data_IF_649030712409
#
_entry.id   IF_649030712409
#
_cell.length_a   1.000
_cell.length_b   1.000
_cell.length_c   1.000
_cell.angle_alpha   90.00
_cell.angle_beta   90.00
_cell.angle_gamma   90.00
#
_symmetry.space_group_name_H-M   'P 1'
#
loop_
_entity.id
_entity.type
_entity.pdbx_description
1 polymer ?
#
# COMPACT_ATOMS: atom_id res chain seq x y z
N UNK A 1 -3.96 28.62 15.79
CA UNK A 1 -2.27 28.37 16.18
C UNK A 1 -2.55 26.86 16.97
N UNK A 2 -2.02 25.67 16.41
CA UNK A 2 -2.00 24.38 17.05
C UNK A 2 -0.41 24.30 16.47
N UNK A 3 0.01 23.58 17.57
CA UNK A 3 1.87 23.66 16.91
C UNK A 3 2.31 22.84 16.56
N UNK A 4 3.19 23.35 15.97
CA UNK A 4 4.38 22.23 14.74
C UNK A 4 5.12 22.05 16.48
N UNK A 5 5.03 20.79 17.33
CA UNK A 5 5.49 20.45 18.00
C UNK A 5 5.45 18.79 17.98
N UNK A 6 5.89 18.26 17.46
CA UNK A 6 5.30 16.32 18.15
C UNK A 6 6.71 15.93 16.19
N UNK A 7 7.70 16.64 15.71
CA UNK A 7 7.86 15.54 14.96
C UNK A 7 10.00 14.78 15.75
N UNK A 8 9.82 14.63 16.89
CA UNK A 8 10.66 14.06 17.62
C UNK A 8 10.89 12.90 18.52
N UNK A 9 9.41 12.20 18.42
CA UNK A 9 9.80 11.32 19.42
C UNK A 9 10.11 10.04 18.32
N UNK A 10 11.65 9.75 19.02
CA UNK A 10 12.10 8.52 18.53
C UNK A 10 11.14 7.08 18.72
N UNK A 11 10.79 6.43 17.41
CA UNK A 11 10.54 5.24 17.23
C UNK A 11 11.29 4.64 18.00
N UNK A 12 11.30 4.30 19.06
CA UNK A 12 11.93 3.40 20.04
C UNK A 12 12.29 1.35 19.90
N UNK A 13 10.56 1.25 19.00
CA UNK A 13 10.44 -0.06 19.21
C UNK A 13 11.18 -0.87 18.09
N UNK A 14 11.91 0.00 16.68
CA UNK A 14 12.49 -0.58 15.65
C UNK A 14 13.71 -0.80 15.82
N UNK A 15 14.68 0.01 17.03
CA UNK A 15 15.61 -0.27 16.59
C UNK A 15 16.38 -1.85 16.78
N UNK A 16 17.44 -1.92 15.68
CA UNK A 16 18.45 -3.13 15.31
C UNK A 16 17.08 -3.90 15.10
N UNK A 17 16.18 -3.95 14.99
CA UNK A 17 15.08 -4.64 14.22
C UNK A 17 15.07 -4.74 12.58
N UNK A 18 14.60 -6.16 12.27
CA UNK A 18 14.57 -6.40 10.91
C UNK A 18 13.12 -6.68 10.46
N UNK A 19 12.24 -5.24 9.44
CA UNK A 19 11.41 -5.51 8.02
C UNK A 19 11.35 -5.86 6.88
N UNK A 20 10.44 -7.07 7.01
CA UNK A 20 10.22 -7.02 5.29
C UNK A 20 9.22 -6.79 5.14
N UNK A 21 9.29 -6.49 4.11
CA UNK A 21 8.16 -5.16 3.08
C UNK A 21 7.85 -5.71 1.27
N UNK A 22 6.29 -6.94 1.74
CA UNK A 22 5.97 -7.43 0.84
C UNK A 22 5.38 -6.52 -0.47
N UNK A 23 5.83 -6.53 -1.94
CA UNK A 23 5.33 -5.70 -2.89
C UNK A 23 6.68 -4.35 -2.88
N UNK A 24 7.64 -4.54 -1.96
CA UNK A 24 8.41 -2.95 -1.55
C UNK A 24 9.08 -2.50 -2.34
N UNK A 25 8.98 -2.91 -4.03
CA UNK A 25 8.94 -2.11 -5.51
C UNK A 25 7.90 -1.66 -5.62
N UNK A 26 6.66 -1.34 -5.05
CA UNK A 26 5.56 -0.63 -5.29
C UNK A 26 5.66 0.96 -4.81
N UNK A 27 4.80 2.16 -4.89
CA UNK A 27 4.81 3.45 -4.35
C UNK A 27 4.92 3.35 -2.61
N UNK A 28 4.07 2.41 -2.34
CA UNK A 28 3.08 2.23 -1.28
C UNK A 28 4.78 1.82 -0.19
N UNK A 29 5.16 0.70 -0.65
CA UNK A 29 6.30 -0.01 0.07
C UNK A 29 7.29 0.40 -0.44
N UNK A 30 7.80 1.03 -1.19
CA UNK A 30 8.87 2.49 -1.15
C UNK A 30 8.84 3.32 -0.16
N UNK A 31 7.64 3.87 -0.14
CA UNK A 31 7.45 5.12 0.73
C UNK A 31 7.70 4.53 2.26
N UNK A 32 7.36 3.76 2.35
CA UNK A 32 7.26 2.89 3.86
C UNK A 32 8.82 2.54 4.31
N UNK A 33 9.59 2.22 3.18
CA UNK A 33 10.95 1.76 3.23
C UNK A 33 11.72 2.86 3.58
N UNK A 34 11.60 4.30 2.99
CA UNK A 34 11.97 5.55 2.60
C UNK A 34 11.61 5.74 4.39
N UNK A 35 11.23 5.54 5.12
CA UNK A 35 10.33 6.06 6.09
C UNK A 35 11.24 5.32 7.28
N UNK A 36 10.89 4.15 7.20
CA UNK A 36 11.85 3.29 8.43
C UNK A 36 13.31 3.56 8.04
N UNK A 37 14.34 3.55 6.84
CA UNK A 37 15.30 4.04 6.63
C UNK A 37 16.14 5.36 7.48
N UNK A 38 14.81 6.11 7.88
CA UNK A 38 15.08 7.68 8.83
C UNK A 38 15.32 7.29 10.45
N UNK A 39 15.03 5.66 10.70
CA UNK A 39 15.07 5.14 12.17
C UNK A 39 15.82 4.67 12.70
N UNK A 40 16.23 4.16 13.42
CA UNK A 40 17.66 3.20 13.66
C UNK A 40 17.52 1.78 13.76
N UNK A 41 16.36 1.19 12.28
CA UNK A 41 16.18 -0.20 11.62
C UNK A 41 17.21 -0.61 11.64
N UNK A 42 17.71 -2.25 12.04
CA UNK A 42 18.54 -2.67 11.89
C UNK A 42 18.88 -3.38 9.91
N UNK A 43 17.68 -3.85 9.67
CA UNK A 43 17.46 -4.34 8.11
C UNK A 43 16.10 -4.15 7.91
N UNK A 44 16.03 -3.78 6.19
CA UNK A 44 15.30 -3.58 5.34
C UNK A 44 15.15 -4.74 4.37
N UNK A 45 13.94 -5.86 4.67
CA UNK A 45 14.09 -6.75 3.15
C UNK A 45 12.63 -6.41 1.92
N UNK A 46 13.16 -5.98 0.45
CA UNK A 46 12.09 -5.59 -0.01
C UNK A 46 12.06 -6.95 -0.76
N UNK A 47 11.18 -7.53 -0.42
CA UNK A 47 10.14 -8.92 -1.10
C UNK A 47 9.46 -8.61 -2.89
N UNK A 48 9.78 -9.20 -3.33
CA UNK A 48 9.17 -8.66 -4.73
C UNK A 48 9.69 -9.80 -6.08
N UNK A 49 8.49 -9.93 -6.91
CA UNK A 49 8.97 -11.16 -7.79
C UNK A 49 9.30 -10.36 -9.00
N UNK A 50 9.85 -8.72 -9.12
CA UNK A 50 10.37 -8.18 -10.40
C UNK A 50 11.85 -7.38 -9.93
N UNK A 51 11.94 -8.37 -10.51
CA UNK A 51 14.03 -8.25 -10.77
C UNK A 51 14.86 -6.98 -10.90
N UNK A 52 13.71 -6.46 -12.00
CA UNK A 52 14.16 -5.42 -12.86
C UNK A 52 14.04 -4.06 -11.60
N UNK A 53 13.03 -3.82 -11.15
CA UNK A 53 12.60 -2.97 -9.96
C UNK A 53 13.83 -3.46 -8.70
N UNK A 54 13.71 -4.24 -8.38
CA UNK A 54 14.80 -4.40 -7.09
C UNK A 54 16.43 -3.73 -7.51
N UNK A 55 16.79 -4.20 -8.77
CA UNK A 55 17.89 -3.84 -9.45
C UNK A 55 18.28 -2.29 -9.52
N UNK A 56 17.38 -1.65 -10.21
CA UNK A 56 16.84 -0.34 -10.58
C UNK A 56 16.98 0.42 -9.02
N UNK A 57 16.01 0.11 -7.69
CA UNK A 57 15.85 0.00 -6.54
C UNK A 57 17.60 0.31 -5.63
N UNK A 58 18.08 -0.88 -5.92
CA UNK A 58 19.60 -1.22 -5.53
C UNK A 58 20.87 0.53 -6.36
N UNK A 59 20.61 -0.16 -6.95
CA UNK A 59 21.39 1.26 -7.81
C UNK A 59 21.38 2.38 -7.14
N UNK A 60 19.66 2.97 -7.06
CA UNK A 60 18.81 4.61 -7.09
C UNK A 60 19.79 4.56 -5.25
N UNK A 61 19.64 3.69 -4.74
CA UNK A 61 20.06 3.96 -3.00
C UNK A 61 20.96 3.60 -2.77
N UNK A 62 21.93 3.32 -3.44
CA UNK A 62 23.61 3.29 -3.55
C UNK A 62 24.05 4.46 -4.04
N UNK A 63 23.46 5.22 -4.92
CA UNK A 63 23.81 6.26 -5.61
C UNK A 63 23.33 7.17 -4.96
N UNK A 64 22.67 7.44 -4.17
CA UNK A 64 21.68 8.96 -3.56
C UNK A 64 21.96 8.40 -2.15
N UNK A 65 21.97 6.99 -0.94
CA UNK A 65 22.01 6.97 0.49
C UNK A 65 22.89 5.50 0.50
N UNK A 66 24.34 6.27 0.14
CA UNK A 66 24.90 4.82 0.41
C UNK A 66 25.86 4.71 1.61
N UNK A 67 24.92 5.36 2.60
CA UNK A 67 25.52 4.89 3.99
C UNK A 67 23.90 4.27 4.54
N UNK A 68 23.31 4.24 4.05
CA UNK A 68 21.73 3.33 4.95
C UNK A 68 22.06 2.51 3.64
N UNK A 69 22.50 1.98 2.06
CA UNK A 69 21.96 1.12 1.43
C UNK A 69 22.07 -0.11 2.21
N UNK A 70 23.52 -0.36 2.26
CA UNK A 70 23.51 -1.98 3.15
C UNK A 70 22.63 -2.19 4.16
N UNK A 71 22.30 -1.26 4.53
CA UNK A 71 20.35 -1.57 5.68
C UNK A 71 19.36 -2.75 4.38
N UNK A 72 19.59 -2.22 3.34
CA UNK A 72 18.25 -2.51 2.58
C UNK A 72 19.02 -4.17 1.61
N UNK A 73 18.10 -5.33 1.76
CA UNK A 73 18.41 -6.26 1.28
C UNK A 73 17.23 -6.51 0.40
N UNK A 74 17.66 -7.17 -0.90
CA UNK A 74 16.81 -7.32 -1.86
C UNK A 74 16.04 -8.74 -2.00
N UNK A 75 14.89 -9.20 -2.04
CA UNK A 75 14.93 -11.23 -2.27
C UNK A 75 13.74 -10.94 -3.05
N UNK A 76 14.02 -11.90 -3.72
CA UNK A 76 13.16 -12.36 -5.05
C UNK A 76 12.59 -13.29 -4.72
N UNK A 77 11.21 -13.29 -4.92
CA UNK A 77 10.42 -14.16 -4.79
C UNK A 77 8.60 -13.71 -4.89
N UNK A 78 7.81 -14.86 -4.34
CA UNK A 78 6.61 -14.59 -5.15
C UNK A 78 5.65 -14.84 -3.78
N UNK A 79 4.80 -14.09 -3.05
CA UNK A 79 4.14 -14.83 -2.54
C UNK A 79 2.85 -15.76 -1.83
N UNK A 80 2.63 -16.06 -3.99
CA UNK A 80 1.64 -17.25 -3.57
C UNK A 80 2.74 -18.44 -3.60
N UNK A 81 3.70 -18.23 -2.78
CA UNK A 81 4.58 -19.62 -2.68
C UNK A 81 4.87 -19.30 -1.27
N UNK A 82 4.55 -20.69 -0.91
CA UNK A 82 4.75 -20.25 0.61
C UNK A 82 6.00 -20.79 1.00
N UNK A 83 6.82 -21.67 0.42
CA UNK A 83 8.72 -21.75 0.41
C UNK A 83 8.86 -20.70 0.41
N UNK A 84 8.65 -19.70 -0.98
CA UNK A 84 9.59 -18.36 -1.02
C UNK A 84 9.19 -17.48 0.35
N UNK A 85 8.23 -17.13 0.56
CA UNK A 85 7.64 -16.79 1.59
C UNK A 85 8.26 -17.19 3.38
N UNK A 86 8.59 -18.39 3.25
CA UNK A 86 9.20 -18.90 4.35
C UNK A 86 10.80 -18.65 4.24
N UNK A 87 11.49 -18.76 3.34
CA UNK A 87 12.72 -18.54 2.83
C UNK A 87 12.85 -17.08 3.41
N UNK A 88 12.39 -16.10 3.18
CA UNK A 88 12.30 -14.55 3.30
C UNK A 88 12.52 -14.20 4.71
N UNK A 89 11.34 -15.12 5.81
CA UNK A 89 11.29 -14.96 6.91
C UNK A 89 12.29 -15.00 7.71
N UNK A 90 13.22 -15.47 8.10
CA UNK A 90 14.15 -15.98 9.03
C UNK A 90 14.68 -14.66 9.54
N UNK A 91 14.48 -14.76 10.74
CA UNK A 91 15.31 -13.57 11.84
C UNK A 91 14.14 -12.09 11.26
N UNK A 92 12.89 -12.40 10.98
CA UNK A 92 12.60 -10.77 10.76
C UNK A 92 11.23 -10.66 11.83
N UNK A 93 11.43 -9.26 12.01
CA UNK A 93 10.35 -8.72 13.78
C UNK A 93 9.63 -8.26 13.24
N UNK A 94 9.20 -7.65 11.95
CA UNK A 94 8.11 -6.96 11.14
C UNK A 94 7.50 -7.22 9.77
N UNK A 95 6.51 -7.47 9.93
CA UNK A 95 5.94 -6.98 8.20
C UNK A 95 5.03 -6.51 7.99
N UNK A 96 5.38 -5.65 6.66
CA UNK A 96 4.53 -4.92 5.86
C UNK A 96 3.97 -5.40 4.87
N UNK A 97 3.19 -6.01 4.50
CA UNK A 97 2.23 -7.07 3.42
C UNK A 97 1.72 -6.08 2.75
N UNK A 98 2.20 -5.40 1.41
CA UNK A 98 1.81 -4.52 0.27
C UNK A 98 1.79 -5.06 -0.74
N UNK A 99 1.97 -6.30 -1.20
CA UNK A 99 1.82 -7.38 -2.25
C UNK A 99 0.14 -7.60 -2.51
N UNK A 100 0.28 -6.88 -3.68
CA UNK A 100 -1.61 -6.97 -4.40
C UNK A 100 -2.14 -6.75 -5.89
N UNK A 101 -2.43 -7.31 -6.21
CA UNK A 101 -3.16 -7.13 -7.17
C UNK A 101 -4.34 -5.86 -6.70
N UNK A 102 -4.30 -4.14 -7.85
CA UNK A 102 -5.32 -3.24 -6.93
C UNK A 102 -5.57 -2.55 -8.39
N UNK A 103 -5.72 -2.84 -9.49
CA UNK A 103 -6.03 -2.73 -10.58
C UNK A 103 -7.82 -3.21 -10.92
N UNK A 104 -8.64 -2.43 -10.36
CA UNK A 104 -10.08 -2.92 -11.00
C UNK A 104 -10.10 -3.84 -12.11
N UNK A 105 -10.00 -2.69 -13.57
CA UNK A 105 -10.24 -3.81 -14.79
C UNK A 105 -9.11 -5.36 -14.94
N UNK A 106 -8.03 -4.91 -14.41
CA UNK A 106 -7.17 -6.48 -14.09
C UNK A 106 -7.54 -7.38 -13.91
N UNK A 107 -8.08 -6.85 -12.16
CA UNK A 107 -8.70 -8.13 -11.08
C UNK A 107 -10.00 -8.88 -12.01
N UNK A 108 -11.20 -7.83 -12.35
CA UNK A 108 -12.10 -8.33 -13.19
C UNK A 108 -11.99 -9.30 -14.46
N UNK A 109 -10.56 -8.75 -15.21
CA UNK A 109 -10.31 -10.18 -16.25
C UNK A 109 -9.63 -11.26 -16.15
N UNK A 110 -8.94 -10.87 -14.63
CA UNK A 110 -8.40 -11.89 -14.23
C UNK A 110 -8.55 -12.38 -12.49
N UNK A 111 -10.12 -12.93 -12.33
CA UNK A 111 -10.19 -12.26 -10.51
C UNK A 111 -9.07 -13.83 -9.95
N UNK A 112 -8.79 -14.84 -10.60
CA UNK A 112 -8.31 -15.95 -9.90
C UNK A 112 -6.66 -16.01 -9.58
N UNK A 113 -6.52 -14.20 -10.76
CA UNK A 113 -4.95 -14.00 -10.32
C UNK A 113 -5.05 -12.73 -9.22
N UNK A 114 -5.93 -12.42 -9.06
CA UNK A 114 -6.44 -11.59 -7.95
C UNK A 114 -6.57 -12.24 -6.50
N UNK A 115 -7.65 -13.17 -6.46
CA UNK A 115 -7.64 -14.43 -5.39
C UNK A 115 -6.13 -14.61 -5.06
N UNK A 116 -5.11 -15.50 -6.39
CA UNK A 116 -4.27 -16.02 -5.47
C UNK A 116 -3.02 -15.07 -5.17
N UNK A 117 -3.02 -13.90 -5.25
CA UNK A 117 -2.21 -12.83 -5.09
C UNK A 117 -2.46 -12.02 -3.95
N UNK A 118 -4.18 -12.06 -3.32
CA UNK A 118 -4.21 -11.26 -2.07
C UNK A 118 -4.63 -11.81 -1.52
N UNK A 119 -5.85 -13.00 -1.68
CA UNK A 119 -6.08 -13.94 -0.73
C UNK A 119 -5.25 -14.90 -0.65
N UNK A 120 -4.71 -15.75 -1.14
CA UNK A 120 -3.42 -16.70 -0.92
C UNK A 120 -2.27 -16.36 -0.56
N UNK A 121 -1.96 -15.67 -1.55
CA UNK A 121 -0.89 -14.66 -0.85
C UNK A 121 -0.58 -13.98 0.57
N UNK A 122 -1.60 -13.61 0.86
CA UNK A 122 -1.61 -13.20 1.86
C UNK A 122 -1.67 -14.23 3.20
N UNK A 123 -2.39 -15.05 3.19
CA UNK A 123 -2.48 -16.35 3.56
C UNK A 123 -1.37 -17.33 4.09
N UNK A 124 -0.44 -17.52 2.70
CA UNK A 124 1.05 -17.73 2.38
C UNK A 124 1.70 -16.94 3.55
N UNK A 125 1.91 -15.74 3.75
CA UNK A 125 2.85 -14.65 4.20
C UNK A 125 2.78 -14.35 5.99
N UNK A 126 0.70 -14.69 6.16
CA UNK A 126 0.64 -14.58 7.43
C UNK A 126 0.99 -16.08 8.27
N UNK A 127 0.79 -17.41 7.37
CA UNK A 127 1.54 -18.78 7.90
C UNK A 127 2.97 -18.51 8.10
N UNK A 128 3.74 -17.92 6.69
CA UNK A 128 5.35 -18.44 7.35
C UNK A 128 5.30 -17.05 8.27
N UNK A 129 4.90 -15.79 8.64
CA UNK A 129 5.27 -15.10 9.54
C UNK A 129 5.13 -15.82 11.02
N UNK A 130 3.69 -16.68 11.29
CA UNK A 130 3.60 -17.03 12.83
C UNK A 130 4.33 -18.03 12.62
N UNK A 131 4.68 -18.73 11.43
CA UNK A 131 5.70 -20.30 11.83
C UNK A 131 7.16 -19.03 12.05
N UNK A 132 7.58 -18.02 12.20
CA UNK A 132 8.92 -17.49 11.88
C UNK A 132 9.24 -16.74 13.10
N UNK A 133 8.10 -16.48 14.03
CA UNK A 133 7.44 -16.15 15.26
C UNK A 133 7.65 -14.60 14.79
N UNK A 134 7.04 -14.24 13.57
CA UNK A 134 7.47 -12.49 13.49
C UNK A 134 6.40 -11.68 14.78
N UNK A 135 7.38 -10.73 14.98
CA UNK A 135 6.40 -9.88 15.89
C UNK A 135 4.79 -9.41 15.84
N UNK A 136 4.65 -8.96 14.73
CA UNK A 136 3.98 -8.39 14.15
C UNK A 136 3.67 -7.88 12.55
N UNK A 137 3.07 -8.39 11.79
CA UNK A 137 2.40 -8.15 10.90
C UNK A 137 1.24 -6.95 10.26
N UNK A 138 1.54 -6.54 9.16
CA UNK A 138 0.58 -4.79 9.05
C UNK A 138 0.19 -5.28 7.27
N UNK A 139 -1.03 -5.75 7.62
CA UNK A 139 -1.53 -5.90 5.97
C UNK A 139 -2.66 -4.86 5.14
N UNK A 140 -1.96 -4.07 4.00
CA UNK A 140 -2.38 -3.38 3.27
C UNK A 140 -4.13 -3.63 2.82
N UNK A 141 -5.06 -3.27 3.21
CA UNK A 141 -6.29 -3.25 2.84
C UNK A 141 -6.66 -1.92 2.27
N UNK A 142 -7.96 -1.36 1.82
CA UNK A 142 -8.70 -0.13 1.08
C UNK A 142 -9.70 -0.36 1.44
N UNK A 143 -10.15 1.17 1.38
CA UNK A 143 -12.07 1.54 1.28
C UNK A 143 -12.63 0.23 0.40
N UNK A 144 -12.10 -0.01 -0.46
CA UNK A 144 -13.02 -1.12 -1.28
C UNK A 144 -13.30 -2.08 -1.25
N UNK A 145 -12.64 -2.52 0.04
CA UNK A 145 -13.10 -4.10 1.03
C UNK A 145 -13.85 -3.79 1.65
N UNK A 146 -14.56 -2.29 2.40
CA UNK A 146 -15.85 -1.85 2.39
C UNK A 146 -17.17 -1.96 1.60
N UNK A 147 -18.02 -3.06 1.36
CA UNK A 147 -18.91 -3.05 0.98
C UNK A 147 -18.99 -3.42 -0.82
N UNK A 148 -18.03 -4.24 -1.34
CA UNK A 148 -17.10 -5.08 -2.41
C UNK A 148 -18.54 -4.95 -3.42
N UNK A 149 -17.62 -4.35 -4.38
CA UNK A 149 -18.62 -5.08 -5.64
C UNK A 149 -17.62 -4.67 -7.26
N UNK A 150 -16.49 -5.61 -6.83
CA UNK A 150 -15.72 -6.06 -8.03
C UNK A 150 -14.28 -7.09 -7.13
N UNK A 151 -14.28 -7.62 -8.15
CA UNK A 151 -13.00 -8.44 -7.78
C UNK A 151 -11.81 -8.47 -7.21
N UNK A 152 -11.49 -7.10 -6.96
CA UNK A 152 -10.67 -6.46 -6.74
C UNK A 152 -10.77 -6.20 -5.11
N UNK A 153 -11.86 -5.67 -4.90
CA UNK A 153 -12.53 -4.78 -3.50
C UNK A 153 -13.14 -6.11 -2.58
N UNK A 154 -13.28 -7.28 -3.48
CA UNK A 154 -14.02 -8.73 -2.79
C UNK A 154 -12.63 -9.74 -2.55
N UNK A 155 -11.56 -9.90 -3.16
CA UNK A 155 -10.75 -9.90 -2.48
C UNK A 155 -9.73 -9.46 -1.04
N UNK A 156 -9.79 -7.95 -1.48
CA UNK A 156 -9.08 -7.56 -0.43
C UNK A 156 -10.33 -7.67 1.04
N UNK A 157 -11.41 -7.82 0.76
CA UNK A 157 -12.47 -8.09 1.81
C UNK A 157 -12.13 -9.26 2.43
N UNK A 158 -12.04 -10.51 1.56
CA UNK A 158 -11.73 -11.59 2.01
C UNK A 158 -10.13 -11.54 2.46
N UNK A 159 -9.23 -11.09 2.31
CA UNK A 159 -7.89 -10.52 2.90
C UNK A 159 -7.81 -10.06 4.23
N UNK A 160 -8.90 -9.44 4.38
CA UNK A 160 -9.17 -8.47 6.09
C UNK A 160 -9.89 -9.87 6.85
N UNK A 161 -10.72 -10.90 6.45
CA UNK A 161 -11.55 -11.63 7.19
C UNK A 161 -10.41 -12.97 7.26
N UNK A 162 -9.24 -13.42 6.49
CA UNK A 162 -8.48 -14.09 6.55
C UNK A 162 -7.50 -13.90 7.47
N UNK A 163 -6.95 -12.35 7.55
CA UNK A 163 -5.70 -11.89 8.40
C UNK A 163 -6.79 -11.95 10.04
N UNK A 164 -7.98 -11.68 10.04
CA UNK A 164 -8.57 -11.20 11.60
C UNK A 164 -8.67 -12.83 11.89
N UNK A 165 -8.50 -14.21 10.91
CA UNK A 165 -8.97 -15.33 11.24
C UNK A 165 -7.82 -16.14 11.51
N UNK A 166 -6.52 -15.42 11.25
CA UNK A 166 -5.17 -16.35 11.63
C UNK A 166 -5.00 -15.33 12.89
N UNK A 167 -5.22 -14.30 13.14
CA UNK A 167 -4.92 -13.58 14.35
C UNK A 167 -5.21 -14.07 15.72
N UNK A 168 -6.36 -14.73 15.28
CA UNK A 168 -7.14 -15.80 16.62
C UNK A 168 -6.20 -16.97 17.02
N UNK A 169 -5.06 -17.33 16.46
CA UNK A 169 -4.20 -18.71 16.69
C UNK A 169 -2.47 -17.95 15.84
N UNK A 170 -2.46 -16.56 16.06
CA UNK A 170 -1.37 -16.38 15.46
C UNK A 170 -0.15 -16.41 16.67
N UNK A 171 -0.32 -17.28 17.90
CA UNK A 171 0.49 -17.37 19.03
C UNK A 171 1.19 -15.82 19.52
N UNK A 172 2.38 -15.57 19.20
CA UNK A 172 2.96 -14.23 19.99
C UNK A 172 2.79 -12.83 18.26
N UNK A 173 2.43 -13.17 17.37
CA UNK A 173 2.61 -12.67 16.39
C UNK A 173 1.14 -11.94 16.14
N UNK A 174 1.46 -10.81 16.28
CA UNK A 174 0.63 -9.50 16.08
C UNK A 174 -0.10 -9.45 14.76
N UNK A 175 -1.36 -9.14 14.28
CA UNK A 175 -1.51 -9.27 12.72
C UNK A 175 -2.95 -8.40 12.64
N UNK A 176 -2.64 -7.06 12.38
CA UNK A 176 -3.49 -6.20 11.74
C UNK A 176 -3.30 -5.56 10.43
N UNK A 177 -4.59 -4.70 10.36
CA UNK A 177 -4.62 -4.50 8.57
C UNK A 177 -5.00 -2.97 8.99
N UNK A 178 -4.68 -2.31 7.90
CA UNK A 178 -4.85 -1.09 7.57
C UNK A 178 -5.69 -0.58 6.36
N UNK A 179 -6.55 0.14 6.48
CA UNK A 179 -7.66 0.58 5.41
C UNK A 179 -7.22 2.02 4.88
N UNK A 180 -7.29 2.30 4.08
CA UNK A 180 -7.09 3.67 3.33
C UNK A 180 -8.37 4.21 2.01
N UNK A 181 -8.24 5.24 1.84
CA UNK A 181 -8.85 5.86 0.53
C UNK A 181 -8.07 6.62 -0.89
N UNK A 182 -8.17 6.85 -1.39
CA UNK A 182 -7.13 6.88 -2.60
C UNK A 182 -6.46 7.32 -2.50
N UNK A 183 -4.71 6.98 -2.55
CA UNK A 183 -3.36 7.58 -2.14
C UNK A 183 -3.35 8.46 -3.05
N UNK A 184 -3.06 9.90 -3.38
CA UNK A 184 -2.45 10.93 -4.44
C UNK A 184 -1.46 10.59 -4.84
N UNK A 185 -1.07 10.43 -6.47
CA UNK A 185 -0.15 9.97 -7.05
C UNK A 185 0.25 8.77 -6.86
N UNK A 186 -0.13 7.90 -6.65
CA UNK A 186 0.15 6.63 -6.31
C UNK A 186 0.13 6.35 -8.25
N UNK A 187 1.18 5.23 -8.39
CA UNK A 187 1.44 4.69 -9.35
C UNK A 187 0.41 3.73 -9.98
N UNK A 188 -0.27 4.46 -11.36
CA UNK A 188 -1.45 3.85 -12.01
C UNK A 188 -2.46 4.47 -11.26
N UNK A 189 -2.85 5.70 -10.99
CA UNK A 189 -3.45 6.22 -10.21
C UNK A 189 -4.51 7.75 -11.13
N UNK A 190 -5.32 8.02 -10.68
CA UNK A 190 -6.25 9.28 -11.72
C UNK A 190 -4.90 10.44 -11.98
N UNK A 191 -4.73 11.04 -11.00
CA UNK A 191 -3.85 12.34 -11.23
C UNK A 191 -2.33 12.16 -12.12
N UNK A 192 -1.46 11.29 -11.81
CA UNK A 192 -1.04 11.28 -12.64
C UNK A 192 -1.34 11.27 -14.31
N UNK A 193 -1.86 10.10 -14.33
CA UNK A 193 -2.95 10.21 -15.61
C UNK A 193 -3.29 11.46 -16.48
N UNK A 194 -3.94 12.33 -15.83
CA UNK A 194 -4.05 13.66 -16.13
C UNK A 194 -3.17 14.45 -15.97
N UNK A 195 -2.13 14.47 -15.50
CA UNK A 195 -0.90 14.73 -15.70
C UNK A 195 -0.46 14.48 -17.29
N UNK A 196 -0.46 13.48 -17.50
CA UNK A 196 0.33 12.83 -18.74
C UNK A 196 -0.27 13.24 -19.65
N UNK A 197 -1.73 13.12 -19.70
CA UNK A 197 -2.53 13.82 -20.76
C UNK A 197 -2.18 15.17 -21.03
N UNK A 198 -2.37 16.24 -19.81
CA UNK A 198 -2.25 17.49 -20.11
C UNK A 198 -1.05 17.71 -21.21
N UNK A 199 0.21 16.50 -20.32
CA UNK A 199 1.33 17.24 -21.37
C UNK A 199 1.51 16.91 -22.87
N UNK A 200 0.97 15.55 -23.04
CA UNK A 200 0.37 15.40 -24.25
C UNK A 200 -0.48 16.19 -25.11
N UNK A 201 -1.27 17.20 -24.13
CA UNK A 201 -2.12 18.21 -25.12
C UNK A 201 -3.31 17.70 -25.33
N UNK A 202 -3.60 16.44 -24.92
CA UNK A 202 -5.02 15.70 -24.45
C UNK A 202 -6.03 15.80 -23.73
N UNK A 203 -6.77 16.15 -23.54
CA UNK A 203 -7.87 16.43 -22.91
C UNK A 203 -7.95 15.63 -21.39
N UNK A 204 -8.03 15.93 -20.27
CA UNK A 204 -8.32 15.32 -19.03
C UNK A 204 -9.38 14.53 -19.21
N UNK A 205 -9.59 13.32 -18.49
CA UNK A 205 -10.58 12.06 -18.82
C UNK A 205 -10.95 11.86 -17.03
N UNK A 206 -12.65 12.05 -17.49
CA UNK A 206 -13.27 11.71 -16.02
C UNK A 206 -14.18 10.56 -16.38
N UNK A 207 -14.11 9.68 -15.16
CA UNK A 207 -15.91 8.51 -15.24
C UNK A 207 -17.09 9.36 -15.22
N UNK A 208 -17.13 10.14 -14.11
CA UNK A 208 -18.47 11.14 -13.51
C UNK A 208 -17.62 12.11 -12.53
N UNK A 209 -18.02 13.45 -12.86
CA UNK A 209 -18.07 14.41 -12.24
C UNK A 209 -18.79 14.35 -10.70
N UNK A 210 -19.94 13.56 -10.18
CA UNK A 210 -20.20 13.90 -9.33
C UNK A 210 -19.77 12.53 -8.44
N UNK A 211 -18.96 11.54 -9.00
CA UNK A 211 -18.51 10.33 -7.91
C UNK A 211 -17.49 11.29 -6.95
N UNK A 212 -17.16 10.44 -6.02
CA UNK A 212 -16.32 11.03 -5.13
C UNK A 212 -15.93 9.93 -4.51
N UNK A 213 -14.40 10.32 -3.48
CA UNK A 213 -13.06 9.41 -3.14
C UNK A 213 -12.52 10.76 -2.21
N UNK A 214 -12.56 9.67 -1.41
CA UNK A 214 -11.65 9.61 0.09
C UNK A 214 -10.04 9.99 -0.61
N UNK A 215 -9.51 11.09 -0.22
CA UNK A 215 -8.38 11.49 -0.47
C UNK A 215 -7.35 11.40 0.54
N UNK A 216 -6.02 11.11 0.60
CA UNK A 216 -4.68 10.90 1.16
C UNK A 216 -3.26 11.13 0.67
N UNK A 217 -2.97 12.01 1.21
CA UNK A 217 -1.25 11.77 1.19
C UNK A 217 -0.61 10.42 1.60
N UNK A 218 0.72 10.31 0.49
CA UNK A 218 1.49 9.06 0.91
C UNK A 218 2.28 9.06 2.07
N UNK A 219 2.51 10.14 2.42
CA UNK A 219 2.68 10.18 3.89
C UNK A 219 2.13 10.28 5.27
N UNK A 220 0.80 10.47 5.18
CA UNK A 220 -0.26 10.00 5.71
C UNK A 220 -0.68 8.86 5.87
N UNK A 221 -0.87 8.04 4.51
CA UNK A 221 -1.03 6.74 4.66
C UNK A 221 0.44 5.64 5.21
N UNK A 222 1.37 6.30 5.24
CA UNK A 222 2.43 5.74 5.56
C UNK A 222 2.60 5.94 7.84
N UNK A 223 2.21 7.62 8.14
CA UNK A 223 1.39 7.33 9.22
C UNK A 223 0.52 6.35 10.00
N UNK A 224 -0.23 6.05 9.08
CA UNK A 224 -1.24 4.71 9.70
C UNK A 224 -0.43 3.72 9.74
N UNK A 225 0.42 3.30 8.97
CA UNK A 225 0.89 1.96 9.21
C UNK A 225 2.14 2.26 10.64
N UNK A 226 2.99 2.94 10.49
CA UNK A 226 3.86 3.60 11.81
C UNK A 226 2.56 3.30 13.05
N UNK A 227 1.55 3.80 12.92
CA UNK A 227 0.50 3.69 14.32
C UNK A 227 0.25 2.65 14.26
N UNK A 228 -0.39 1.60 13.29
CA UNK A 228 -0.27 0.18 13.22
C UNK A 228 0.62 -0.29 14.23
N UNK A 229 1.72 -0.56 13.74
CA UNK A 229 2.78 -0.96 14.26
C UNK A 229 2.93 -0.91 15.80
N UNK A 230 3.00 0.46 16.01
CA UNK A 230 2.90 0.58 17.78
C UNK A 230 1.61 0.22 18.83
N UNK A 231 0.80 0.74 17.85
CA UNK A 231 -0.75 0.84 18.50
C UNK A 231 -1.66 0.28 18.24
N UNK A 232 -1.54 -0.35 17.34
CA UNK A 232 -2.44 -2.04 16.58
C UNK A 232 -2.82 -2.92 17.91
N UNK A 233 -3.82 -3.35 17.75
CA UNK A 233 -4.10 -4.93 18.23
C UNK A 233 -4.18 -6.04 17.73
N UNK A 234 -4.39 -7.39 17.84
CA UNK A 234 -4.39 -8.65 16.66
C UNK A 234 -5.91 -8.49 16.77
N UNK A 235 -5.98 -8.31 15.18
CA UNK A 235 -7.25 -8.54 14.99
C UNK A 235 -8.33 -6.91 14.05
N UNK A 236 -7.07 -5.88 14.29
CA UNK A 236 -7.89 -4.86 14.12
C UNK A 236 -7.83 -4.12 12.66
N UNK A 237 -8.56 -3.56 12.53
CA UNK A 237 -8.83 -3.11 10.96
C UNK A 237 -8.42 -1.58 11.31
N UNK A 238 -7.26 -1.04 11.36
CA UNK A 238 -7.23 0.60 11.59
C UNK A 238 -7.85 1.38 10.26
N UNK A 239 -8.63 2.27 10.33
CA UNK A 239 -8.79 3.25 8.90
C UNK A 239 -8.79 4.60 9.62
N UNK A 240 -7.92 5.11 9.06
CA UNK A 240 -7.83 6.93 9.02
C UNK A 240 -8.85 7.69 7.89
N UNK A 241 -9.33 8.56 9.35
CA UNK A 241 -10.72 9.36 8.77
C UNK A 241 -9.76 10.42 7.59
N UNK A 242 -10.37 9.87 6.36
CA UNK A 242 -9.85 11.34 5.33
C UNK A 242 -11.07 11.88 4.61
N UNK A 243 -10.29 13.08 4.77
CA UNK A 243 -11.43 14.05 3.52
C UNK A 243 -11.77 13.56 2.07
N UNK A 244 -13.10 13.95 1.85
CA UNK A 244 -13.81 13.21 0.38
C UNK A 244 -13.57 14.67 -0.38
N UNK A 245 -13.58 14.24 -1.51
CA UNK A 245 -13.92 15.26 -2.90
C UNK A 245 -14.76 14.58 -3.94
N UNK A 246 -15.11 15.41 -4.53
CA UNK A 246 -15.63 14.92 -5.93
C UNK A 246 -14.35 14.59 -7.20
N UNK A 247 -14.92 13.92 -8.13
CA UNK A 247 -13.85 13.74 -9.26
C UNK A 247 -13.92 15.57 -9.72
N UNK A 248 -15.18 15.77 -10.36
CA UNK A 248 -15.06 17.27 -10.69
C UNK A 248 -14.17 18.19 -9.72
N UNK A 249 -13.81 17.94 -8.53
CA UNK A 249 -13.33 19.09 -8.05
C UNK A 249 -11.60 18.67 -8.06
N UNK A 250 -11.63 17.26 -8.02
CA UNK A 250 -10.22 16.97 -7.93
C UNK A 250 -9.89 17.60 -9.82
N UNK A 251 -10.59 17.05 -10.50
CA UNK A 251 -9.99 17.52 -11.88
C UNK A 251 -9.59 19.04 -12.29
N UNK A 252 -10.37 19.92 -11.32
CA UNK A 252 -10.48 21.21 -11.55
C UNK A 252 -8.89 21.59 -10.78
N UNK A 253 -8.92 20.99 -9.69
CA UNK A 253 -7.38 21.58 -9.12
C UNK A 253 -6.32 21.15 -9.66
N UNK A 254 -5.79 20.14 -10.83
CA UNK A 254 -5.30 19.48 -10.98
C UNK A 254 -5.17 20.34 -12.27
N UNK A 255 -6.16 21.03 -12.80
CA UNK A 255 -6.16 21.97 -14.16
C UNK A 255 -5.66 23.39 -13.81
N UNK A 256 -5.88 23.79 -12.51
CA UNK A 256 -5.30 24.66 -11.91
C UNK A 256 -3.95 24.56 -11.91
N UNK A 257 -3.46 23.84 -11.39
CA UNK A 257 -1.65 23.33 -11.06
C UNK A 257 -0.83 23.08 -12.51
N UNK A 258 -1.40 22.55 -13.43
CA UNK A 258 -0.36 22.12 -14.65
C UNK A 258 -0.62 22.90 -15.56
N UNK A 259 -2.29 22.91 -15.72
CA UNK A 259 -3.23 23.78 -17.03
C UNK A 259 -4.03 23.99 -17.15
N UNK A 260 -4.01 25.44 -16.76
CA UNK A 260 -5.96 25.85 -16.82
C UNK A 260 -6.88 25.78 -17.84
N UNK A 261 -5.95 26.05 -18.88
CA UNK A 261 -6.81 25.59 -20.58
C UNK A 261 -7.18 24.34 -20.80
N UNK A 262 -6.79 23.23 -20.13
CA UNK A 262 -6.83 21.94 -20.43
C UNK A 262 -8.41 21.41 -20.74
N UNK A 263 -8.64 21.00 -21.50
CA UNK A 263 -10.33 20.23 -21.73
C UNK A 263 -10.56 19.44 -20.44
N UNK A 264 -11.66 18.80 -20.35
CA UNK A 264 -12.25 17.96 -19.76
C UNK A 264 -13.29 17.30 -20.25
N UNK A 265 -13.06 15.82 -20.91
CA UNK A 265 -13.76 15.11 -21.32
C UNK A 265 -14.21 13.76 -20.12
N UNK A 266 -16.06 13.63 -20.47
CA UNK A 266 -16.34 12.51 -19.13
C UNK A 266 -16.45 11.61 -20.39
N UNK A 267 -16.31 10.45 -19.73
CA UNK A 267 -15.87 9.14 -20.47
C UNK A 267 -16.89 7.93 -19.85
N UNK A 268 -17.71 8.14 -18.72
CA UNK A 268 -18.75 7.26 -18.49
C UNK A 268 -18.08 6.34 -16.95
N UNK A 269 -18.91 6.00 -16.42
CA UNK A 269 -18.60 5.01 -15.08
C UNK A 269 -18.33 3.54 -16.09
N UNK A 270 -16.95 2.88 -15.08
CA UNK A 270 -16.15 2.09 -15.87
C UNK A 270 -17.12 0.89 -15.01
N UNK A 271 -17.28 -0.68 -16.04
CA UNK A 271 -17.72 -2.02 -15.07
C UNK A 271 -16.69 -2.00 -13.75
N UNK A 272 -17.33 -2.12 -12.47
CA UNK A 272 -16.79 -2.66 -11.31
C UNK A 272 -16.12 -0.72 -10.41
N UNK A 273 -16.96 0.49 -11.16
CA UNK A 273 -16.42 1.26 -10.28
C UNK A 273 -17.89 2.06 -9.48
N UNK A 274 -17.50 2.01 -8.20
CA UNK A 274 -18.83 2.77 -7.13
C UNK A 274 -18.52 4.56 -7.56
N UNK A 275 -20.21 4.55 -7.19
CA UNK A 275 -20.07 6.13 -7.44
C UNK A 275 -19.65 6.92 -5.87
N UNK A 276 -19.94 5.91 -4.97
CA UNK A 276 -18.98 6.61 -3.52
C UNK A 276 -18.32 5.66 -3.07
N UNK A 277 -17.33 5.74 -1.88
CA UNK A 277 -16.85 4.85 -1.71
C UNK A 277 -17.06 4.57 0.29
N UNK A 278 -16.66 3.70 1.13
CA UNK A 278 -17.07 3.57 2.77
C UNK A 278 -15.60 3.44 3.08
N UNK A 279 -15.13 3.96 4.04
CA UNK A 279 -14.19 3.78 5.36
C UNK A 279 -14.38 2.99 6.13
#
# INVERSE_FOLDING_TARGET
MLGKEESGKKMSNFTKKTILITGGTGSFGNAVLNRFLRTDIGEIRVFSRDEKKQDDMRHEFQARMPEVADKIKFYIGDVRDLESCRGAMHGVDYIFHAAALKQVPSCEFFPMEAVRTNVIGTDNVLTAAIEAGVECVICLSTDKAAYPINAMGITKAIEEKVAIAKSRNSGKTKICCTRYGNVMCSRGSVIPLWIDQIRQGNPITITDPAMTRFIMSLEEAVDLVLFAFEHGESGDILVQKAPACTIAVLAQAVRELFCPEAETRVIGIRHGEKLYETL
#
